data_IF_946670145273
#
_entry.id   IF_946670145273
#
_cell.length_a   1.000
_cell.length_b   1.000
_cell.length_c   1.000
_cell.angle_alpha   90.00
_cell.angle_beta   90.00
_cell.angle_gamma   90.00
#
_symmetry.space_group_name_H-M   'P 1'
#
loop_
_entity.id
_entity.type
_entity.pdbx_description
1 polymer ?
#
# COMPACT_ATOMS: atom_id res chain seq x y z
N UNK A 1 -68.41 17.93 45.69
CA UNK A 1 -67.16 16.93 45.07
C UNK A 1 -66.92 17.33 43.73
N UNK A 2 -65.63 17.57 43.88
CA UNK A 2 -65.48 18.38 42.97
C UNK A 2 -63.61 16.84 42.29
N UNK A 3 -63.95 16.65 41.46
CA UNK A 3 -62.77 15.17 41.03
C UNK A 3 -61.49 16.24 40.35
N UNK A 4 -60.75 16.61 40.97
CA UNK A 4 -59.00 16.85 40.43
C UNK A 4 -58.70 15.82 39.94
N UNK A 5 -58.76 15.97 38.39
CA UNK A 5 -58.01 15.04 37.60
C UNK A 5 -56.18 15.25 37.75
N UNK A 6 -55.69 14.69 38.05
CA UNK A 6 -54.25 15.04 38.00
C UNK A 6 -53.30 14.04 36.47
N UNK A 7 -53.31 15.04 35.81
CA UNK A 7 -52.67 14.60 34.50
C UNK A 7 -51.12 14.01 35.04
N UNK A 8 -50.86 12.60 34.37
CA UNK A 8 -49.21 12.17 34.36
C UNK A 8 -48.59 12.45 33.24
N UNK A 9 -47.66 13.41 33.49
CA UNK A 9 -46.40 13.53 32.86
C UNK A 9 -45.64 12.91 32.61
N UNK A 10 -45.98 12.23 31.37
CA UNK A 10 -44.76 10.97 31.19
C UNK A 10 -43.35 11.61 30.37
N UNK A 11 -42.53 11.40 31.66
CA UNK A 11 -41.04 11.75 30.88
C UNK A 11 -40.17 10.57 30.44
N UNK A 12 -40.36 10.98 29.17
CA UNK A 12 -39.41 9.73 28.41
C UNK A 12 -37.92 9.81 28.77
N UNK A 13 -37.02 9.02 29.03
CA UNK A 13 -35.35 9.31 29.53
C UNK A 13 -35.27 9.35 28.18
N UNK A 14 -34.40 10.50 27.84
CA UNK A 14 -33.49 10.85 26.43
C UNK A 14 -32.32 9.98 26.78
N UNK A 15 -32.44 8.33 25.97
CA UNK A 15 -31.25 7.55 26.00
C UNK A 15 -30.19 8.48 25.22
N UNK A 16 -28.93 9.08 25.90
CA UNK A 16 -27.72 9.32 25.39
C UNK A 16 -27.40 8.40 24.56
N UNK A 17 -27.34 7.80 23.40
CA UNK A 17 -26.36 7.02 22.57
C UNK A 17 -24.96 7.68 22.28
N UNK A 18 -24.10 7.57 23.32
CA UNK A 18 -22.76 7.91 22.90
C UNK A 18 -22.22 6.90 21.65
N UNK A 19 -21.64 7.88 20.40
CA UNK A 19 -21.45 7.52 19.38
C UNK A 19 -20.09 6.59 19.79
N UNK A 20 -19.79 5.43 19.14
CA UNK A 20 -18.92 4.70 19.30
C UNK A 20 -17.45 5.22 18.97
N UNK A 21 -16.39 5.23 19.37
CA UNK A 21 -15.43 5.77 19.14
C UNK A 21 -15.26 5.18 17.46
N UNK A 22 -14.57 6.15 16.54
CA UNK A 22 -14.25 5.90 15.64
C UNK A 22 -12.81 5.13 15.45
N UNK A 23 -13.08 4.07 15.19
CA UNK A 23 -12.03 2.92 15.05
C UNK A 23 -10.84 3.38 14.42
N UNK A 24 -11.30 3.46 12.74
CA UNK A 24 -10.54 3.83 11.82
C UNK A 24 -9.37 5.26 11.56
N UNK A 25 -8.34 5.03 11.62
CA UNK A 25 -7.88 6.33 11.55
C UNK A 25 -6.34 6.17 10.43
N UNK A 26 -6.74 7.32 9.63
CA UNK A 26 -5.86 7.40 8.69
C UNK A 26 -4.80 8.06 9.01
N UNK A 27 -3.62 7.18 7.65
CA UNK A 27 -2.03 7.73 7.98
C UNK A 27 -1.98 7.72 6.28
N UNK A 28 -1.42 9.01 6.26
CA UNK A 28 -1.01 9.17 4.79
C UNK A 28 0.64 9.07 5.18
N UNK A 29 0.86 8.15 3.69
CA UNK A 29 2.46 7.89 3.60
C UNK A 29 3.30 9.08 3.66
N UNK A 30 4.48 8.66 4.37
CA UNK A 30 5.21 9.96 4.14
C UNK A 30 6.50 9.40 2.55
N UNK A 31 6.84 9.98 1.79
CA UNK A 31 7.45 9.36 0.61
C UNK A 31 8.77 9.69 1.15
N UNK A 32 9.22 10.95 1.90
CA UNK A 32 10.55 11.18 2.39
C UNK A 32 11.47 10.00 3.10
N UNK A 33 10.24 9.68 3.75
CA UNK A 33 11.14 8.65 5.06
C UNK A 33 10.54 7.04 4.30
N UNK A 34 10.17 7.07 2.71
CA UNK A 34 9.51 5.23 2.23
C UNK A 34 10.15 4.89 1.31
N UNK A 35 10.38 4.04 0.65
CA UNK A 35 10.85 3.24 -0.18
C UNK A 35 9.73 2.17 -0.94
N UNK A 36 9.85 2.33 -2.09
CA UNK A 36 9.05 1.12 -2.90
C UNK A 36 10.28 0.86 -3.75
N UNK A 37 11.00 -0.54 -3.27
CA UNK A 37 11.94 -1.04 -4.46
C UNK A 37 11.61 -2.42 -4.84
N UNK A 38 12.42 -2.88 -5.66
CA UNK A 38 12.07 -4.35 -6.88
C UNK A 38 14.06 -3.96 -6.98
N UNK A 39 14.07 -5.92 -6.56
CA UNK A 39 15.20 -6.86 -6.90
C UNK A 39 15.01 -7.59 -7.74
N UNK A 40 15.70 -7.37 -9.15
CA UNK A 40 15.56 -8.43 -10.46
C UNK A 40 16.85 -9.44 -10.44
N UNK A 41 16.82 -11.00 -10.49
CA UNK A 41 18.32 -11.21 -11.18
C UNK A 41 18.61 -10.90 -12.80
N UNK A 42 19.81 -10.79 -13.13
CA UNK A 42 20.16 -10.44 -14.43
C UNK A 42 21.08 -11.36 -14.32
N UNK A 43 20.84 -12.40 -15.53
CA UNK A 43 21.27 -13.61 -16.15
C UNK A 43 21.82 -14.65 -15.09
N UNK A 44 20.85 -14.66 -14.39
CA UNK A 44 21.21 -15.60 -12.85
C UNK A 44 22.58 -15.11 -12.02
N UNK A 45 23.26 -13.97 -12.62
CA UNK A 45 24.68 -13.49 -12.46
C UNK A 45 24.48 -12.46 -11.14
N UNK A 46 24.10 -11.24 -11.41
CA UNK A 46 23.71 -10.45 -10.66
C UNK A 46 22.36 -9.98 -10.35
N UNK A 47 22.42 -9.18 -9.26
CA UNK A 47 21.00 -8.14 -9.05
C UNK A 47 20.93 -7.02 -8.90
N UNK A 48 19.53 -6.65 -10.36
CA UNK A 48 19.67 -5.18 -10.49
C UNK A 48 18.56 -4.80 -9.55
N UNK A 49 18.90 -3.93 -8.84
CA UNK A 49 17.86 -3.01 -7.65
C UNK A 49 17.74 -1.86 -8.34
N UNK A 50 16.49 -1.11 -8.33
CA UNK A 50 15.48 -0.23 -8.53
C UNK A 50 14.51 0.04 -6.94
N UNK A 51 14.31 0.84 -7.42
CA UNK A 51 13.08 2.17 -6.97
C UNK A 51 11.93 2.54 -7.74
N UNK A 52 10.77 3.37 -7.28
CA UNK A 52 9.77 4.41 -8.06
C UNK A 52 10.24 5.48 -7.15
N UNK A 53 10.64 6.44 -7.47
CA UNK A 53 11.25 7.95 -6.58
C UNK A 53 9.96 8.61 -6.37
N UNK A 54 8.72 8.33 -6.79
CA UNK A 54 7.22 9.19 -6.88
C UNK A 54 6.15 8.21 -6.87
N UNK A 55 5.31 8.06 -5.76
CA UNK A 55 4.22 7.59 -5.16
C UNK A 55 4.07 8.21 -4.05
N UNK A 56 2.46 7.88 -3.94
CA UNK A 56 1.50 8.52 -2.33
C UNK A 56 0.32 7.41 -2.22
N UNK A 57 0.20 7.40 -1.41
CA UNK A 57 -1.22 6.90 -0.80
C UNK A 57 -1.26 6.95 0.97
N UNK A 58 -2.11 6.53 0.93
CA UNK A 58 -2.41 5.88 2.64
C UNK A 58 -3.13 4.88 3.07
N UNK A 59 -2.93 4.73 4.97
CA UNK A 59 -3.51 3.19 5.24
C UNK A 59 -4.74 4.06 6.08
N UNK A 60 -5.65 3.18 6.20
CA UNK A 60 -6.82 3.09 7.05
C UNK A 60 -6.79 1.78 8.30
N UNK A 61 -6.09 2.25 9.20
CA UNK A 61 -5.61 1.26 9.89
C UNK A 61 -6.86 1.12 11.03
N UNK A 62 -7.67 0.48 11.14
CA UNK A 62 -8.60 -0.06 12.45
C UNK A 62 -7.76 -0.54 13.39
N UNK A 63 -7.61 0.38 14.72
CA UNK A 63 -7.62 -0.05 15.78
C UNK A 63 -7.99 -0.88 16.96
N UNK A 64 -9.03 -1.09 16.51
CA UNK A 64 -10.26 -1.81 17.30
C UNK A 64 -9.87 -3.37 16.67
N UNK A 65 -9.61 -3.54 15.66
CA UNK A 65 -9.51 -4.66 14.92
C UNK A 65 -8.92 -4.89 13.43
N UNK A 66 -7.62 -5.06 13.46
CA UNK A 66 -6.67 -4.70 12.33
C UNK A 66 -6.80 -5.44 11.29
N UNK A 67 -7.67 -6.48 10.78
CA UNK A 67 -8.37 -7.06 9.73
C UNK A 67 -8.54 -6.70 8.89
N UNK A 68 -9.25 -5.60 9.37
CA UNK A 68 -10.01 -4.55 8.67
C UNK A 68 -9.24 -2.99 8.24
N UNK A 69 -8.33 -3.54 8.22
CA UNK A 69 -7.31 -1.85 8.00
C UNK A 69 -7.39 -2.41 6.17
N UNK A 70 -6.85 -1.05 5.71
CA UNK A 70 -6.93 -0.87 4.25
C UNK A 70 -5.65 0.08 3.61
N UNK A 71 -4.99 -0.25 2.83
CA UNK A 71 -4.15 0.50 2.26
C UNK A 71 -4.53 0.69 0.48
N UNK A 72 -4.35 2.31 0.58
CA UNK A 72 -4.32 3.17 -0.94
C UNK A 72 -3.01 3.17 -1.29
N UNK A 73 -2.43 2.73 -2.66
CA UNK A 73 -0.87 3.40 -3.06
C UNK A 73 -1.19 3.73 -4.66
N UNK A 74 -0.46 5.02 -5.16
CA UNK A 74 -0.35 5.02 -6.22
C UNK A 74 1.17 5.48 -6.50
N UNK A 75 1.61 4.94 -7.57
CA UNK A 75 3.03 4.79 -7.85
C UNK A 75 3.38 5.20 -9.44
N UNK A 76 4.56 6.39 -9.54
CA UNK A 76 4.64 7.12 -10.75
C UNK A 76 4.94 5.83 -11.63
N UNK A 77 5.07 5.51 -12.94
CA UNK A 77 5.53 4.54 -13.21
C UNK A 77 6.56 5.24 -13.92
N UNK A 78 6.72 6.52 -14.52
CA UNK A 78 7.95 7.33 -15.05
C UNK A 78 8.63 7.61 -13.90
N UNK A 79 8.91 7.48 -12.55
CA UNK A 79 10.06 7.58 -11.49
C UNK A 79 10.62 6.11 -11.03
N UNK A 80 10.30 5.04 -12.09
CA UNK A 80 11.56 4.17 -11.70
C UNK A 80 12.92 4.61 -12.04
N UNK A 81 13.84 4.25 -11.03
CA UNK A 81 14.94 4.64 -10.91
C UNK A 81 16.12 3.05 -10.75
N UNK A 82 17.18 2.78 -11.54
CA UNK A 82 17.78 1.53 -11.21
C UNK A 82 19.46 1.86 -11.39
N UNK A 83 19.71 3.61 -11.22
CA UNK A 83 20.86 4.25 -11.19
C UNK A 83 21.35 4.05 -12.72
N UNK A 84 20.54 3.44 -13.31
CA UNK A 84 21.24 3.99 -15.10
C UNK A 84 20.01 4.25 -16.18
N UNK A 85 20.03 5.92 -16.55
CA UNK A 85 19.34 6.32 -17.73
C UNK A 85 18.82 5.27 -18.65
N UNK A 86 19.63 5.03 -19.37
CA UNK A 86 19.21 3.68 -20.59
C UNK A 86 18.26 3.11 -20.43
N UNK A 87 18.67 2.44 -19.28
CA UNK A 87 17.92 1.28 -18.77
C UNK A 87 16.42 1.54 -18.17
N UNK A 88 16.85 2.63 -17.75
CA UNK A 88 15.19 3.38 -16.82
C UNK A 88 14.24 3.47 -18.30
N UNK A 89 14.73 4.30 -19.64
CA UNK A 89 14.39 4.90 -20.56
C UNK A 89 13.53 3.93 -20.95
N UNK A 90 14.12 2.26 -21.21
CA UNK A 90 14.00 1.26 -21.91
C UNK A 90 12.82 0.67 -20.85
N UNK A 91 13.12 0.90 -19.46
CA UNK A 91 11.59 0.54 -19.00
C UNK A 91 10.49 1.57 -18.79
N UNK A 92 10.63 2.33 -18.97
CA UNK A 92 9.05 3.44 -19.38
C UNK A 92 8.39 2.49 -20.77
N UNK A 93 9.29 2.37 -21.76
CA UNK A 93 9.18 2.39 -23.12
C UNK A 93 7.85 1.48 -23.07
N UNK A 94 7.77 1.22 -24.36
CA UNK A 94 6.49 0.08 -24.77
C UNK A 94 6.39 -1.30 -24.54
N UNK A 95 7.94 -1.43 -24.98
CA UNK A 95 8.34 -2.62 -24.46
C UNK A 95 8.36 -3.69 -22.95
N UNK A 96 8.14 -2.21 -21.99
CA UNK A 96 8.14 -2.68 -20.48
C UNK A 96 6.75 -2.03 -20.27
N UNK A 97 7.14 -1.18 -19.21
CA UNK A 97 6.05 -0.52 -18.40
C UNK A 97 4.96 0.17 -19.40
N UNK A 98 5.04 0.31 -20.46
CA UNK A 98 4.85 1.71 -21.36
C UNK A 98 3.97 2.74 -20.21
N UNK A 99 4.83 3.96 -19.91
CA UNK A 99 4.49 4.51 -18.69
C UNK A 99 3.93 5.98 -19.28
N UNK A 100 4.07 6.07 -20.81
CA UNK A 100 3.00 6.76 -21.44
C UNK A 100 1.74 6.92 -21.54
N UNK A 101 1.22 5.46 -21.83
CA UNK A 101 0.07 5.00 -22.28
C UNK A 101 -0.53 4.59 -20.64
N UNK A 102 0.55 4.15 -19.37
CA UNK A 102 0.04 3.66 -17.84
C UNK A 102 0.89 4.26 -17.22
N UNK A 103 0.49 5.55 -16.59
CA UNK A 103 1.27 6.58 -15.80
C UNK A 103 1.32 5.64 -14.57
N UNK A 104 0.32 5.07 -14.52
CA UNK A 104 0.48 4.93 -12.57
C UNK A 104 0.60 2.99 -12.52
N UNK A 105 1.17 3.11 -11.45
CA UNK A 105 0.74 1.56 -11.23
C UNK A 105 0.24 1.71 -9.57
N UNK A 106 -0.80 1.18 -9.14
CA UNK A 106 -1.81 1.23 -7.84
C UNK A 106 -1.69 -0.06 -7.61
N UNK A 107 -1.79 -0.36 -6.25
CA UNK A 107 -2.05 -1.14 -5.22
C UNK A 107 -3.15 -0.26 -4.25
N UNK A 108 -4.34 -1.45 -4.04
CA UNK A 108 -5.29 -1.41 -3.57
C UNK A 108 -6.02 -2.19 -2.35
N UNK A 109 -5.30 -2.55 -1.13
CA UNK A 109 -5.53 -2.97 -0.47
C UNK A 109 -6.85 -3.03 0.51
N UNK A 110 -7.01 -4.73 0.65
CA UNK A 110 -8.57 -4.78 0.80
C UNK A 110 -8.96 -5.36 2.23
N UNK A 111 -7.98 -6.10 2.57
CA UNK A 111 -7.73 -6.90 4.55
C UNK A 111 -6.38 -7.00 4.81
N UNK A 112 -6.34 -7.36 6.09
CA UNK A 112 -5.02 -7.56 6.95
C UNK A 112 -5.48 -9.47 7.01
N UNK A 113 -4.44 -10.68 6.62
CA UNK A 113 -4.64 -11.25 7.85
C UNK A 113 -3.71 -11.77 8.72
N UNK A 114 -4.46 -11.99 10.08
CA UNK A 114 -2.90 -12.98 10.77
C UNK A 114 -2.38 -14.08 10.13
N UNK A 115 -1.00 -13.80 10.07
CA UNK A 115 -0.27 -15.43 9.79
C UNK A 115 0.88 -15.31 10.81
N UNK A 116 1.22 -16.57 11.03
CA UNK A 116 2.40 -17.08 12.07
C UNK A 116 3.30 -15.84 12.52
N UNK A 117 3.86 -15.44 11.72
CA UNK A 117 4.91 -14.17 11.71
C UNK A 117 4.33 -12.97 11.94
N UNK A 118 3.37 -12.42 12.39
CA UNK A 118 3.06 -11.15 12.04
C UNK A 118 1.71 -11.17 11.27
N UNK A 119 1.40 -10.24 9.95
CA UNK A 119 0.53 -10.38 9.19
C UNK A 119 1.01 -10.06 7.53
N UNK A 120 -0.59 -10.54 7.01
CA UNK A 120 -0.19 -10.12 5.44
C UNK A 120 -1.06 -9.16 4.76
N UNK A 121 -0.81 -8.11 3.78
CA UNK A 121 -2.05 -7.28 3.08
C UNK A 121 -2.38 -7.66 1.97
N UNK A 122 -3.48 -8.13 1.64
CA UNK A 122 -4.09 -8.89 0.48
C UNK A 122 -4.81 -7.58 -0.20
N UNK A 123 -4.39 -7.77 -1.54
CA UNK A 123 -5.04 -6.55 -2.29
C UNK A 123 -4.38 -6.63 -3.23
N UNK A 124 -5.17 -5.81 -4.27
CA UNK A 124 -5.13 -6.28 -6.04
C UNK A 124 -3.94 -4.75 -6.41
N UNK A 125 -2.99 -5.85 -6.78
CA UNK A 125 -1.56 -5.18 -7.80
C UNK A 125 -2.00 -4.72 -9.48
N UNK A 126 -2.18 -3.52 -9.72
CA UNK A 126 -2.39 -3.21 -11.10
C UNK A 126 -1.03 -3.02 -11.78
N UNK A 127 -0.56 -3.26 -12.92
CA UNK A 127 0.32 -2.74 -13.55
C UNK A 127 0.09 -2.82 -14.88
N UNK A 128 0.16 -1.61 -15.73
CA UNK A 128 -0.46 -1.70 -16.80
C UNK A 128 -1.92 -1.58 -17.31
N UNK A 129 -2.46 -2.45 -18.23
CA UNK A 129 -3.76 -3.36 -17.68
C UNK A 129 -4.41 -4.63 -17.45
N UNK A 130 -3.36 -4.98 -16.35
CA UNK A 130 -3.47 -6.35 -15.91
C UNK A 130 -3.71 -5.81 -14.22
N UNK A 131 -4.45 -6.63 -13.83
CA UNK A 131 -4.93 -6.39 -12.58
C UNK A 131 -4.28 -7.73 -11.66
N UNK A 132 -3.59 -8.13 -9.88
CA UNK A 132 -3.37 -9.26 -9.92
C UNK A 132 -3.79 -9.31 -8.32
N UNK A 133 -4.02 -9.93 -7.87
CA UNK A 133 -4.35 -10.44 -6.31
C UNK A 133 -2.85 -10.54 -5.97
N UNK A 134 -2.30 -9.78 -4.95
CA UNK A 134 -1.22 -10.53 -4.27
C UNK A 134 -1.19 -9.89 -3.01
N UNK A 135 -0.72 -10.85 -2.06
CA UNK A 135 -0.47 -10.73 -0.76
C UNK A 135 1.03 -10.14 -0.14
N UNK A 136 1.14 -9.47 0.47
CA UNK A 136 2.20 -8.62 1.05
C UNK A 136 2.60 -9.11 2.46
N UNK A 137 3.13 -9.95 2.73
CA UNK A 137 3.54 -9.75 4.36
C UNK A 137 4.70 -9.14 4.89
N UNK A 138 4.08 -8.34 6.02
CA UNK A 138 4.82 -7.08 6.30
C UNK A 138 4.83 -7.17 8.16
N UNK A 139 5.52 -6.98 8.47
CA UNK A 139 5.85 -5.95 10.19
C UNK A 139 5.41 -4.95 10.59
N UNK A 140 4.96 -4.46 11.57
CA UNK A 140 4.10 -3.41 11.82
C UNK A 140 4.88 -2.65 12.81
N UNK A 141 5.65 -1.69 12.88
CA UNK A 141 6.44 -0.56 13.79
C UNK A 141 5.07 0.66 14.53
N UNK A 142 5.31 0.91 15.77
CA UNK A 142 4.57 1.72 16.25
C UNK A 142 3.19 1.33 16.49
N UNK A 143 2.30 2.35 16.60
CA UNK A 143 2.21 3.86 15.91
C UNK A 143 2.92 4.68 17.14
N UNK A 144 3.40 5.82 16.90
CA UNK A 144 4.39 6.27 17.87
C UNK A 144 4.03 7.85 17.95
N UNK A 145 3.85 8.66 18.96
CA UNK A 145 3.64 10.32 18.69
C UNK A 145 4.87 10.90 18.59
N UNK A 146 5.17 11.86 17.51
CA UNK A 146 6.35 12.37 17.36
C UNK A 146 5.85 13.73 16.50
N UNK A 147 6.26 15.05 16.93
CA UNK A 147 5.91 16.21 16.55
C UNK A 147 4.28 16.44 16.58
N UNK A 148 3.87 15.98 17.51
CA UNK A 148 2.14 16.10 17.54
C UNK A 148 1.05 15.39 16.74
N UNK A 149 1.68 14.39 16.02
CA UNK A 149 1.15 13.48 15.10
C UNK A 149 1.35 12.33 15.25
N UNK A 150 0.94 10.93 14.83
CA UNK A 150 1.06 9.77 15.29
C UNK A 150 1.56 9.54 14.29
N UNK A 151 3.05 8.55 13.72
CA UNK A 151 3.74 8.02 12.98
C UNK A 151 3.70 6.13 13.21
N UNK A 152 3.60 5.61 11.93
CA UNK A 152 3.69 4.43 11.69
C UNK A 152 4.98 3.89 10.77
N UNK A 153 5.77 2.99 11.15
CA UNK A 153 6.22 2.03 9.94
C UNK A 153 5.41 0.73 9.56
N UNK A 154 5.90 0.21 8.27
CA UNK A 154 5.17 -1.26 7.64
C UNK A 154 6.78 -1.37 7.20
N UNK A 155 7.25 -3.01 7.28
CA UNK A 155 8.28 -3.06 6.40
C UNK A 155 7.56 -4.16 5.55
N UNK A 156 7.98 -4.69 4.52
CA UNK A 156 7.36 -5.81 3.84
C UNK A 156 7.91 -6.11 2.29
N UNK A 157 7.83 -7.35 2.21
CA UNK A 157 8.51 -8.08 1.13
C UNK A 157 7.35 -8.98 0.38
N UNK A 158 7.44 -8.81 -1.11
CA UNK A 158 6.89 -10.18 -2.04
C UNK A 158 7.31 -10.32 -3.41
N UNK A 159 7.00 -11.45 -3.46
CA UNK A 159 7.81 -11.77 -4.38
C UNK A 159 6.99 -12.04 -5.86
N UNK A 160 6.75 -11.42 -7.38
CA UNK A 160 5.98 -11.58 -8.09
C UNK A 160 6.32 -11.90 -9.52
N UNK A 161 5.49 -12.60 -9.90
CA UNK A 161 6.50 -13.08 -11.30
C UNK A 161 5.61 -12.26 -12.85
N UNK A 162 7.09 -11.19 -13.16
CA UNK A 162 6.75 -10.19 -14.03
C UNK A 162 5.30 -10.45 -15.15
N UNK A 163 5.44 -11.68 -15.33
CA UNK A 163 4.96 -12.45 -16.92
C UNK A 163 3.48 -12.54 -16.49
N UNK A 164 2.60 -12.26 -14.99
CA UNK A 164 1.53 -12.24 -14.54
C UNK A 164 1.03 -11.08 -14.81
N UNK A 165 1.81 -10.39 -15.32
CA UNK A 165 1.27 -8.65 -15.58
C UNK A 165 1.34 -8.17 -17.04
N UNK A 166 1.66 -9.15 -17.91
CA UNK A 166 2.26 -9.61 -19.64
C UNK A 166 3.27 -8.52 -19.76
N UNK A 167 4.67 -8.83 -18.57
CA UNK A 167 5.80 -7.72 -18.93
C UNK A 167 6.29 -8.73 -19.45
N UNK A 168 6.46 -9.36 -20.59
CA UNK A 168 6.48 -10.61 -21.15
C UNK A 168 8.65 -9.81 -21.82
N UNK A 169 8.82 -8.94 -22.11
CA UNK A 169 10.11 -8.49 -23.06
C UNK A 169 11.09 -9.45 -22.01
N UNK A 170 11.57 -9.63 -23.75
CA UNK A 170 13.21 -10.92 -22.71
C UNK A 170 14.12 -11.05 -24.01
N UNK A 171 15.37 -11.30 -23.52
CA UNK A 171 16.48 -11.38 -24.44
C UNK A 171 16.67 -12.83 -24.10
N UNK A 172 17.88 -13.37 -24.83
CA UNK A 172 18.29 -14.81 -24.55
C UNK A 172 19.44 -14.13 -24.73
N UNK A 173 20.87 -14.76 -23.88
CA UNK A 173 21.87 -15.12 -24.44
C UNK A 173 22.53 -16.45 -24.06
N UNK A 174 22.96 -17.25 -25.07
CA UNK A 174 23.57 -18.31 -24.83
C UNK A 174 21.98 -19.23 -23.82
N UNK A 175 21.56 -19.18 -23.96
CA UNK A 175 19.79 -19.58 -23.75
C UNK A 175 19.50 -19.32 -22.57
N UNK A 176 20.25 -17.98 -22.12
CA UNK A 176 19.91 -17.59 -20.61
C UNK A 176 19.04 -16.33 -20.73
N UNK A 177 18.46 -16.57 -20.00
CA UNK A 177 16.74 -15.40 -19.81
C UNK A 177 17.99 -13.82 -19.17
N UNK A 178 18.25 -12.96 -19.90
CA UNK A 178 19.00 -11.84 -19.38
C UNK A 178 18.04 -11.17 -18.39
N UNK A 179 16.66 -11.46 -18.14
CA UNK A 179 15.99 -10.95 -16.90
C UNK A 179 14.85 -12.01 -15.98
N UNK A 180 15.32 -12.18 -14.99
CA UNK A 180 14.48 -13.19 -14.51
C UNK A 180 13.03 -12.65 -14.52
N UNK A 181 12.15 -13.34 -14.64
CA UNK A 181 10.76 -13.53 -14.27
C UNK A 181 10.06 -13.42 -12.85
N UNK A 182 10.93 -13.68 -11.69
CA UNK A 182 10.92 -13.43 -10.66
C UNK A 182 11.20 -11.68 -10.11
N UNK A 183 10.34 -10.95 -9.79
CA UNK A 183 10.48 -9.67 -9.10
C UNK A 183 10.46 -10.25 -7.97
N UNK A 184 11.27 -9.78 -7.04
CA UNK A 184 11.08 -9.04 -5.66
C UNK A 184 10.91 -8.06 -5.19
N UNK A 185 9.92 -7.15 -4.50
CA UNK A 185 9.20 -6.07 -4.29
C UNK A 185 9.72 -6.12 -2.47
N UNK A 186 9.87 -4.40 -2.15
CA UNK A 186 10.77 -4.28 -0.71
C UNK A 186 10.13 -3.30 -1.11
N UNK A 187 9.50 -3.13 0.34
CA UNK A 187 8.65 -1.82 0.81
C UNK A 187 9.18 -1.70 2.54
N UNK A 188 9.21 0.04 2.77
CA UNK A 188 9.83 0.22 3.72
C UNK A 188 8.76 1.75 3.87
N UNK A 189 8.09 1.58 4.23
CA UNK A 189 6.71 2.76 4.56
C UNK A 189 6.79 3.55 5.56
N UNK A 190 6.94 4.25 5.79
CA UNK A 190 6.74 5.37 6.76
C UNK A 190 5.36 6.34 6.60
N UNK A 191 4.24 6.36 7.53
CA UNK A 191 2.97 7.22 7.63
C UNK A 191 2.52 8.00 8.62
N UNK A 192 1.80 8.82 8.47
CA UNK A 192 1.48 9.82 9.82
C UNK A 192 0.01 10.35 9.72
N UNK A 193 -0.50 10.79 10.82
CA UNK A 193 -2.01 10.98 10.58
C UNK A 193 -1.80 12.41 9.68
N UNK A 194 -2.79 12.64 9.15
CA UNK A 194 -2.68 14.22 8.48
C UNK A 194 -2.68 15.22 9.19
N UNK A 195 -1.75 15.86 8.69
CA UNK A 195 -2.12 17.46 9.43
C UNK A 195 -3.37 18.18 9.64
N UNK A 196 -3.98 18.37 10.68
CA UNK A 196 -4.66 19.16 11.00
C UNK A 196 -4.71 20.05 10.06
N UNK A 197 -5.81 20.20 9.00
CA UNK A 197 -6.19 21.93 8.29
C UNK A 197 -6.02 22.78 9.12
N UNK A 198 -5.19 23.93 8.99
CA UNK A 198 -5.27 25.41 9.78
C UNK A 198 -6.43 25.99 8.93
#
# INVERSE_FOLDING_TARGET
MNRVSAAAALVLPLLLTAAAPDTVQRFDIDRSHSRVGFAVRHMGVATVRGEFREFEGHLLLNTADITQSTAHVVIQTASIDTGNERRDNHLRSDDFFNAERFPTITFEGRRVEQIDDGYALVGDLTIRDVTQEVRIPFELNGPVTLGGRQRLGAEGELKVNRKDFNLLWNNMVEGVSVVSDDVRIELAIEAATPRPQE
#
